data_IF_779821099100
#
_entry.id   IF_779821099100
#
_cell.length_a   1.000
_cell.length_b   1.000
_cell.length_c   1.000
_cell.angle_alpha   90.00
_cell.angle_beta   90.00
_cell.angle_gamma   90.00
#
_symmetry.space_group_name_H-M   'P 1'
#
loop_
_entity.id
_entity.type
_entity.pdbx_description
1 polymer ?
#
# COMPACT_ATOMS: atom_id res chain seq x y z
N UNK A 1 1.04 5.53 -14.84
CA UNK A 1 1.79 4.58 -13.95
C UNK A 1 1.14 4.44 -12.38
N UNK A 2 0.88 6.06 -12.20
CA UNK A 2 0.12 5.85 -10.97
C UNK A 2 -1.29 5.67 -10.75
N UNK A 3 -2.29 5.55 -11.83
CA UNK A 3 -3.69 5.25 -11.74
C UNK A 3 -3.59 3.82 -11.35
N UNK A 4 -2.89 3.03 -11.97
CA UNK A 4 -2.53 1.77 -11.81
C UNK A 4 -2.18 1.18 -10.41
N UNK A 5 -1.73 1.97 -9.34
CA UNK A 5 -1.29 1.66 -8.37
C UNK A 5 -3.22 2.46 -7.12
N UNK A 6 -3.69 2.60 -7.62
CA UNK A 6 -4.99 3.65 -6.90
C UNK A 6 -6.04 2.37 -6.72
N UNK A 7 -5.73 1.13 -7.48
CA UNK A 7 -6.40 0.16 -7.16
C UNK A 7 -5.49 -1.18 -6.28
N UNK A 8 -4.58 -0.71 -5.56
CA UNK A 8 -4.11 -1.64 -5.05
C UNK A 8 -4.02 -0.72 -3.07
N UNK A 9 -5.01 0.53 -3.05
CA UNK A 9 -4.74 1.26 -1.69
C UNK A 9 -6.66 0.61 -1.29
N UNK A 10 -6.48 0.71 0.12
CA UNK A 10 -7.43 0.97 0.90
C UNK A 10 -8.47 2.38 1.38
N UNK A 11 -9.13 2.39 1.41
CA UNK A 11 -10.20 3.53 1.82
C UNK A 11 -10.70 3.37 3.09
N UNK A 12 -10.59 4.37 4.13
CA UNK A 12 -11.94 4.54 4.78
C UNK A 12 -13.13 5.07 4.47
N UNK A 13 -14.28 5.38 5.45
CA UNK A 13 -14.98 5.90 4.39
C UNK A 13 -15.25 6.96 4.77
N UNK A 14 -14.18 7.75 5.27
CA UNK A 14 -14.10 9.09 5.13
C UNK A 14 -13.17 9.65 4.17
N UNK A 15 -12.73 8.71 2.85
CA UNK A 15 -12.43 8.76 1.49
C UNK A 15 -10.74 8.72 1.43
N UNK A 16 -10.27 8.98 3.11
CA UNK A 16 -8.80 8.74 3.15
C UNK A 16 -8.47 7.34 3.44
N UNK A 17 -6.87 7.39 2.98
CA UNK A 17 -6.16 6.19 2.79
C UNK A 17 -6.00 5.52 4.24
N UNK A 18 -6.31 4.17 3.96
CA UNK A 18 -6.37 3.35 5.05
C UNK A 18 -4.93 2.54 5.42
N UNK A 19 -4.19 2.12 3.84
CA UNK A 19 -3.46 1.63 3.55
C UNK A 19 -3.18 1.04 2.22
N UNK A 20 -2.57 -0.50 2.42
CA UNK A 20 -2.37 -0.93 1.27
C UNK A 20 -3.01 -2.17 1.19
N UNK A 21 -3.63 -2.70 -0.63
CA UNK A 21 -4.22 -3.94 0.01
C UNK A 21 -3.66 -4.51 -0.87
N UNK A 22 -2.97 -5.68 0.31
CA UNK A 22 -1.91 -6.56 0.55
C UNK A 22 -1.67 -7.47 -0.34
N UNK A 23 -2.97 -8.22 -0.53
CA UNK A 23 -3.48 -9.42 -1.66
C UNK A 23 -3.66 -9.20 -3.14
N UNK A 24 -3.61 -7.57 -3.14
CA UNK A 24 -3.80 -7.57 -4.55
C UNK A 24 -2.42 -7.37 -5.54
N UNK A 25 -1.39 -6.20 -4.19
CA UNK A 25 -0.11 -5.83 -4.60
C UNK A 25 0.88 -7.24 -4.26
N UNK A 26 0.66 -8.46 -3.42
CA UNK A 26 1.64 -9.27 -3.49
C UNK A 26 0.87 -10.26 -4.59
N UNK A 27 -0.21 -10.41 -5.11
CA UNK A 27 -0.73 -11.19 -6.69
C UNK A 27 -0.02 -10.54 -8.08
N UNK A 28 -0.14 -9.27 -7.86
CA UNK A 28 0.38 -8.80 -8.92
C UNK A 28 2.13 -8.84 -8.67
N UNK A 29 2.79 -8.99 -7.58
CA UNK A 29 3.95 -9.05 -7.52
C UNK A 29 4.69 -10.08 -8.16
N UNK A 30 3.96 -11.44 -7.69
CA UNK A 30 4.06 -12.80 -7.83
C UNK A 30 4.39 -12.96 -9.59
N UNK A 31 3.04 -12.70 -10.30
CA UNK A 31 2.90 -12.27 -11.59
C UNK A 31 3.99 -11.51 -12.03
N UNK A 32 4.27 -10.46 -11.56
CA UNK A 32 5.87 -10.05 -12.02
C UNK A 32 7.18 -10.39 -12.13
N UNK A 33 6.63 -11.89 -11.53
CA UNK A 33 7.94 -12.86 -11.16
C UNK A 33 9.27 -12.77 -10.06
N UNK A 34 8.66 -11.62 -8.74
CA UNK A 34 9.30 -11.20 -7.55
C UNK A 34 8.52 -12.18 -6.17
N UNK A 35 9.76 -12.51 -5.44
CA UNK A 35 9.32 -13.58 -4.03
C UNK A 35 8.23 -12.76 -3.41
N UNK A 36 7.38 -13.64 -2.91
CA UNK A 36 6.01 -12.57 -2.17
C UNK A 36 6.77 -12.67 -0.52
N UNK A 37 7.89 -13.60 -0.24
CA UNK A 37 8.23 -13.47 1.05
C UNK A 37 8.91 -11.83 1.32
N UNK A 38 9.63 -11.80 0.42
CA UNK A 38 10.88 -10.60 0.02
C UNK A 38 9.57 -9.36 0.01
N UNK A 39 8.75 -9.28 -0.87
CA UNK A 39 7.72 -8.21 -1.28
C UNK A 39 6.59 -8.07 0.01
N UNK A 40 6.73 -9.39 0.82
CA UNK A 40 5.76 -8.86 2.30
C UNK A 40 6.57 -7.96 2.95
N UNK A 41 7.65 -8.44 3.44
CA UNK A 41 8.30 -7.52 4.24
C UNK A 41 8.45 -5.82 3.62
N UNK A 42 8.88 -5.40 1.94
CA UNK A 42 8.99 -4.47 1.46
C UNK A 42 7.78 -3.35 2.16
N UNK A 43 6.54 -4.76 1.47
CA UNK A 43 5.04 -3.70 1.65
C UNK A 43 4.84 -3.36 2.75
N UNK A 44 4.95 -4.09 3.92
CA UNK A 44 4.82 -3.92 5.46
C UNK A 44 5.74 -2.67 5.51
N UNK A 45 7.10 -2.38 5.07
CA UNK A 45 7.73 -1.40 5.54
C UNK A 45 7.05 0.30 4.81
N UNK A 46 6.07 0.08 3.65
CA UNK A 46 5.97 0.58 2.85
C UNK A 46 4.86 1.43 2.53
N UNK A 47 3.63 0.10 4.01
CA UNK A 47 2.27 1.29 4.19
C UNK A 47 2.66 1.65 5.88
N UNK A 48 3.92 0.95 6.57
CA UNK A 48 3.79 2.01 7.46
C UNK A 48 4.63 3.64 7.37
N UNK A 49 5.43 3.94 6.18
CA UNK A 49 5.72 4.91 5.64
C UNK A 49 4.50 5.71 5.21
N UNK A 50 3.16 5.16 4.58
CA UNK A 50 2.29 5.99 4.13
C UNK A 50 1.42 6.32 5.66
N UNK A 51 1.10 5.56 6.49
CA UNK A 51 0.34 5.51 7.76
C UNK A 51 1.01 6.91 8.41
N UNK A 52 2.13 6.85 8.73
CA UNK A 52 3.09 7.82 8.82
C UNK A 52 3.00 9.31 8.46
N UNK A 53 3.35 9.18 7.06
CA UNK A 53 3.26 10.51 6.45
C UNK A 53 1.46 10.93 6.38
N UNK A 54 0.73 10.39 6.03
CA UNK A 54 -1.16 10.71 6.44
C UNK A 54 -0.98 11.42 7.89
N UNK A 55 -0.85 10.36 9.21
CA UNK A 55 -1.06 11.27 10.89
C UNK A 55 -0.38 12.61 10.64
N UNK A 56 0.80 12.70 10.13
CA UNK A 56 1.79 13.67 9.84
C UNK A 56 0.87 15.02 9.15
N UNK A 57 0.06 14.67 8.04
CA UNK A 57 -0.79 15.56 7.33
C UNK A 57 -2.26 16.37 7.87
N UNK A 58 -2.80 15.06 9.33
CA UNK A 58 -3.86 15.74 9.75
C UNK A 58 -3.93 16.25 10.67
N UNK A 59 -2.01 16.49 11.43
CA UNK A 59 -1.65 17.47 12.58
C UNK A 59 -1.58 18.77 12.02
N UNK A 60 -1.62 19.09 10.61
CA UNK A 60 -0.95 20.41 9.87
C UNK A 60 -2.74 21.27 9.63
#
# INVERSE_FOLDING_TARGET
>A
MLNACLGQLRFAPSGHVAGIDMNAVLKIAEVRGFEPGVMSELLSAAENGLVEAMNQRETD
#
